data_IF_243390272890
#
_entry.id   IF_243390272890
#
_cell.length_a   1.000
_cell.length_b   1.000
_cell.length_c   1.000
_cell.angle_alpha   90.00
_cell.angle_beta   90.00
_cell.angle_gamma   90.00
#
_symmetry.space_group_name_H-M   'P 1'
#
loop_
_entity.id
_entity.type
_entity.pdbx_description
1 polymer ?
#
# COMPACT_ATOMS: atom_id res chain seq x y z
N UNK A 1 -17.95 -17.11 14.99
CA UNK A 1 -17.16 -15.77 13.94
C UNK A 1 -15.81 -15.98 14.04
N UNK A 2 -14.97 -16.25 13.01
CA UNK A 2 -13.22 -16.17 13.07
C UNK A 2 -13.45 -14.36 13.48
N UNK A 3 -12.96 -14.35 14.95
CA UNK A 3 -12.72 -12.81 15.00
C UNK A 3 -11.26 -12.55 14.34
N UNK A 4 -10.88 -11.24 13.78
CA UNK A 4 -9.30 -10.66 12.98
C UNK A 4 -9.07 -10.08 14.59
N UNK A 5 -7.73 -10.69 14.93
CA UNK A 5 -7.16 -9.71 16.24
C UNK A 5 -6.70 -8.85 15.48
N UNK A 6 -6.67 -7.99 16.24
CA UNK A 6 -6.06 -6.75 15.82
C UNK A 6 -6.33 -5.66 14.70
N UNK A 7 -7.71 -6.49 13.85
CA UNK A 7 -7.98 -5.68 12.89
C UNK A 7 -7.75 -4.33 12.22
N UNK A 8 -7.88 -3.18 13.72
CA UNK A 8 -7.15 -2.27 13.16
C UNK A 8 -5.84 -2.17 12.30
N UNK A 9 -4.76 -3.25 12.86
CA UNK A 9 -3.54 -3.09 12.40
C UNK A 9 -3.56 -3.70 10.88
N UNK A 10 -4.43 -3.95 10.38
CA UNK A 10 -4.44 -4.35 8.25
C UNK A 10 -4.59 -3.00 8.04
N UNK A 11 -5.24 -1.80 8.76
CA UNK A 11 -5.23 -1.07 8.27
C UNK A 11 -4.27 -0.03 7.65
N UNK A 12 -3.83 0.62 6.43
CA UNK A 12 -3.20 1.68 5.81
C UNK A 12 -4.24 2.55 5.73
N UNK A 13 -4.56 3.45 6.42
CA UNK A 13 -5.20 4.75 5.98
C UNK A 13 -4.85 5.62 5.09
N UNK A 14 -5.44 6.15 3.93
CA UNK A 14 -5.07 7.26 2.71
C UNK A 14 -5.67 7.78 2.64
N UNK A 15 -4.89 8.64 2.34
CA UNK A 15 -5.62 10.38 1.70
C UNK A 15 -4.55 10.58 0.09
N UNK A 16 -4.82 10.16 -0.57
CA UNK A 16 -3.94 10.82 -1.76
C UNK A 16 -4.35 11.33 -3.35
N UNK A 17 -5.86 11.80 -3.22
CA UNK A 17 -6.50 12.43 -3.64
C UNK A 17 -5.79 14.06 -4.07
N UNK A 18 -5.89 14.27 -5.30
CA UNK A 18 -5.01 14.95 -5.62
C UNK A 18 -5.50 16.65 -5.03
N UNK A 19 -6.74 16.49 -4.68
CA UNK A 19 -7.29 17.97 -4.18
C UNK A 19 -7.12 17.69 -2.88
N UNK A 20 -6.87 16.93 -2.20
CA UNK A 20 -6.98 16.58 -0.50
C UNK A 20 -6.51 18.27 0.31
N UNK A 21 -7.18 19.09 0.88
CA UNK A 21 -6.25 19.64 1.78
C UNK A 21 -5.46 19.53 2.72
N UNK A 22 -4.49 20.40 3.44
CA UNK A 22 -4.04 20.51 4.38
C UNK A 22 -5.04 19.49 5.45
N UNK A 23 -6.30 20.73 6.19
CA UNK A 23 -7.03 20.21 6.89
C UNK A 23 -7.55 18.76 6.76
N UNK A 24 -7.53 18.13 5.57
CA UNK A 24 -8.41 16.81 5.24
C UNK A 24 -6.61 15.30 5.66
N UNK A 25 -5.78 16.07 5.33
CA UNK A 25 -4.71 15.30 5.65
C UNK A 25 -4.11 15.60 7.25
N UNK A 26 -4.34 16.63 7.93
CA UNK A 26 -4.29 16.70 9.68
C UNK A 26 -5.33 15.72 9.94
N UNK A 27 -7.27 15.60 9.27
CA UNK A 27 -7.78 14.95 9.93
C UNK A 27 -7.57 13.20 9.84
N UNK A 28 -6.79 12.99 8.52
CA UNK A 28 -6.94 11.55 8.33
C UNK A 28 -5.44 10.92 9.43
N UNK A 29 -4.52 11.52 9.64
CA UNK A 29 -3.56 11.63 10.89
C UNK A 29 -4.25 11.55 12.01
N UNK A 30 -5.15 12.11 12.44
CA UNK A 30 -5.83 12.25 13.79
C UNK A 30 -6.72 11.08 14.35
N UNK A 31 -7.17 10.57 12.85
CA UNK A 31 -8.14 9.53 12.65
C UNK A 31 -7.24 7.88 12.56
N UNK A 32 -5.80 8.21 12.11
CA UNK A 32 -5.25 6.77 11.96
C UNK A 32 -4.54 6.72 13.34
N UNK A 33 -4.56 7.93 14.42
CA UNK A 33 -3.90 8.04 15.68
C UNK A 33 -5.26 7.46 16.48
N UNK A 34 -6.54 7.63 16.40
CA UNK A 34 -7.34 7.45 16.73
C UNK A 34 -7.88 5.99 17.16
N UNK A 35 -7.92 5.74 15.63
CA UNK A 35 -8.15 3.80 15.86
C UNK A 35 -6.99 3.01 15.51
N UNK A 36 -5.64 3.66 16.32
CA UNK A 36 -4.94 3.20 15.96
C UNK A 36 -4.65 2.41 15.17
N UNK A 37 -4.50 2.61 13.38
CA UNK A 37 -4.54 2.11 12.51
C UNK A 37 -2.72 1.90 11.96
N UNK A 38 -2.43 0.70 11.32
CA UNK A 38 -1.15 0.19 10.82
C UNK A 38 0.32 1.29 10.68
N UNK A 39 -0.41 2.28 9.71
CA UNK A 39 -0.30 3.25 8.37
C UNK A 39 -0.85 4.39 7.97
N UNK A 40 -0.30 5.49 8.35
CA UNK A 40 -1.05 6.60 7.14
C UNK A 40 -0.32 6.92 6.24
N UNK A 41 -1.04 7.10 4.83
CA UNK A 41 0.04 7.24 3.69
C UNK A 41 -1.04 8.76 3.66
N UNK A 42 0.17 9.24 3.18
CA UNK A 42 -0.11 10.98 2.84
C UNK A 42 0.41 11.79 1.40
N UNK A 43 -0.10 12.40 0.91
CA UNK A 43 0.89 13.06 -0.40
C UNK A 43 2.02 13.89 0.00
N UNK A 44 3.11 12.98 -0.84
CA UNK A 44 4.91 13.76 -0.63
C UNK A 44 5.04 15.41 -0.40
N UNK A 45 4.26 16.26 0.02
CA UNK A 45 4.42 17.37 0.13
C UNK A 45 3.48 17.59 1.55
N UNK A 46 2.96 16.47 2.02
CA UNK A 46 2.71 17.00 3.76
C UNK A 46 2.93 15.75 4.41
N UNK A 47 4.34 14.97 3.95
CA UNK A 47 4.93 13.75 4.96
C UNK A 47 5.79 14.93 6.11
N UNK A 48 6.32 15.70 6.11
CA UNK A 48 6.86 16.48 7.52
C UNK A 48 5.79 17.13 8.00
N UNK A 49 4.87 17.24 7.61
CA UNK A 49 3.12 17.85 8.49
C UNK A 49 2.91 16.32 9.52
N UNK A 50 2.87 15.12 8.75
CA UNK A 50 2.06 14.07 9.17
C UNK A 50 2.95 13.21 10.10
N UNK A 51 4.36 13.56 9.91
CA UNK A 51 5.24 13.14 10.70
C UNK A 51 5.39 13.92 11.77
N UNK A 52 4.96 15.09 11.89
CA UNK A 52 4.90 15.99 13.35
C UNK A 52 3.62 15.31 14.43
N UNK A 53 2.39 15.29 13.26
CA UNK A 53 1.19 14.70 14.09
C UNK A 53 1.40 13.66 14.38
N UNK A 54 1.65 12.44 13.58
CA UNK A 54 2.00 10.97 14.35
C UNK A 54 3.09 10.61 15.01
N UNK A 55 4.05 11.34 15.32
CA UNK A 55 5.25 11.42 16.33
C UNK A 55 4.61 10.73 17.48
N UNK A 56 4.92 9.25 17.87
CA UNK A 56 4.76 8.75 19.62
C UNK A 56 3.33 7.76 19.62
N UNK A 57 2.92 7.99 18.16
CA UNK A 57 1.41 7.46 18.56
C UNK A 57 1.47 6.19 18.66
N UNK A 58 2.48 5.45 17.28
CA UNK A 58 2.97 3.68 17.01
C UNK A 58 1.87 3.46 15.52
N UNK A 59 1.46 4.59 14.91
CA UNK A 59 1.13 4.93 13.56
C UNK A 59 2.22 4.91 12.89
N UNK A 60 2.33 4.41 11.74
CA UNK A 60 3.53 4.32 10.64
C UNK A 60 3.16 5.49 9.79
N UNK A 61 4.33 6.18 9.21
CA UNK A 61 4.07 7.37 8.10
C UNK A 61 4.69 6.66 6.90
N UNK A 62 3.11 6.34 5.74
CA UNK A 62 3.55 5.90 4.52
C UNK A 62 3.63 6.96 3.20
N UNK A 63 4.63 6.83 2.39
CA UNK A 63 5.05 7.49 1.77
C UNK A 63 4.94 6.70 0.23
N UNK A 64 4.18 7.34 -1.07
CA UNK A 64 3.59 6.85 -2.44
C UNK A 64 4.91 7.38 -2.95
N UNK A 65 5.38 6.56 -4.35
CA UNK A 65 6.69 6.76 -5.11
C UNK A 65 6.06 6.32 -6.60
N UNK A 66 6.47 7.43 -7.20
CA UNK A 66 6.23 7.41 -8.62
C UNK A 66 4.71 6.97 -8.91
N UNK A 67 4.05 7.31 -8.09
CA UNK A 67 2.07 7.40 -7.81
C UNK A 67 1.55 8.30 -8.55
N UNK A 68 0.27 7.90 -9.06
CA UNK A 68 0.11 6.49 -9.66
C UNK A 68 0.44 5.68 -10.77
N UNK A 69 1.12 6.18 -11.91
CA UNK A 69 1.35 5.97 -12.98
C UNK A 69 2.52 5.02 -13.15
N UNK A 70 3.81 5.30 -12.31
CA UNK A 70 4.83 4.45 -12.34
C UNK A 70 6.08 4.60 -13.17
N UNK A 71 5.44 5.54 -14.16
CA UNK A 71 6.29 5.94 -15.54
C UNK A 71 7.49 6.38 -15.26
N UNK A 72 7.79 7.11 -14.01
CA UNK A 72 8.86 7.90 -14.27
C UNK A 72 10.12 6.75 -14.39
N UNK A 73 11.14 7.54 -14.92
CA UNK A 73 12.99 6.87 -14.63
C UNK A 73 13.33 6.09 -13.10
N UNK A 74 13.83 5.47 -13.05
CA UNK A 74 14.06 4.63 -11.73
C UNK A 74 15.15 5.90 -10.98
N UNK A 75 15.88 6.84 -11.60
CA UNK A 75 16.78 7.69 -10.69
C UNK A 75 16.07 8.87 -9.94
N UNK A 76 15.17 8.74 -10.52
CA UNK A 76 13.65 9.80 -10.09
C UNK A 76 12.98 9.30 -9.02
N UNK A 77 12.98 7.78 -9.01
CA UNK A 77 12.32 6.88 -7.96
C UNK A 77 13.01 6.69 -6.93
N UNK A 78 14.25 6.89 -7.00
CA UNK A 78 15.25 6.08 -5.96
C UNK A 78 15.46 8.00 -5.93
N UNK A 79 15.34 8.71 -6.31
CA UNK A 79 15.56 10.27 -5.66
C UNK A 79 14.28 10.90 -4.66
N UNK A 80 12.62 10.26 -5.14
CA UNK A 80 11.58 10.32 -4.56
C UNK A 80 11.81 9.68 -3.19
N UNK A 81 12.27 8.80 -3.24
CA UNK A 81 12.43 7.82 -1.65
C UNK A 81 13.40 8.11 -0.79
N UNK A 82 14.55 8.54 -1.56
CA UNK A 82 15.60 9.59 -0.80
C UNK A 82 14.59 10.74 -0.04
N UNK A 83 14.12 11.24 -0.44
CA UNK A 83 13.27 12.76 -0.29
C UNK A 83 12.16 11.89 0.88
N UNK A 84 11.10 10.83 0.59
CA UNK A 84 10.22 10.10 1.32
C UNK A 84 10.90 10.40 2.75
N UNK A 85 11.57 9.55 2.74
CA UNK A 85 12.38 8.97 4.13
C UNK A 85 12.85 10.36 4.36
N UNK A 86 14.11 11.10 4.15
CA UNK A 86 14.47 12.01 4.78
C UNK A 86 13.29 13.14 5.86
N UNK A 87 12.29 13.28 4.99
CA UNK A 87 10.31 13.42 5.23
C UNK A 87 10.06 12.77 6.22
N UNK A 88 10.16 11.72 7.02
CA UNK A 88 10.03 10.57 7.51
C UNK A 88 9.06 9.42 7.19
N UNK A 89 9.21 9.10 6.47
CA UNK A 89 8.97 8.17 5.96
C UNK A 89 9.21 6.58 6.55
N UNK A 90 8.23 5.99 7.06
CA UNK A 90 8.93 4.70 7.72
C UNK A 90 8.17 3.38 7.12
N UNK A 91 6.89 3.85 5.84
CA UNK A 91 7.05 2.58 4.63
C UNK A 91 6.69 3.19 3.29
N UNK A 92 7.59 2.30 2.63
CA UNK A 92 6.96 2.93 1.33
C UNK A 92 6.21 2.18 0.19
N UNK A 93 5.01 2.60 -0.87
CA UNK A 93 4.57 2.62 -1.38
C UNK A 93 4.41 2.71 -3.15
N UNK A 94 5.68 1.88 -3.86
CA UNK A 94 6.30 1.89 -4.89
C UNK A 94 5.58 1.59 -6.22
N UNK A 95 5.00 2.75 -7.14
CA UNK A 95 4.93 2.05 -8.28
C UNK A 95 5.65 1.57 -9.42
N UNK A 96 5.33 0.36 -9.90
CA UNK A 96 6.14 -0.70 -11.38
C UNK A 96 5.56 0.82 -12.28
N UNK A 97 7.05 0.46 -12.87
CA UNK A 97 6.79 0.84 -14.59
C UNK A 97 6.05 -0.19 -15.20
N UNK A 98 4.66 0.11 -15.74
CA UNK A 98 4.02 -0.59 -16.32
C UNK A 98 3.83 -0.84 -18.09
N UNK A 99 4.56 0.07 -18.26
CA UNK A 99 4.89 -0.18 -19.81
C UNK A 99 6.51 -1.02 -20.03
N UNK A 100 7.21 -1.03 -19.12
CA UNK A 100 8.02 -2.20 -19.26
C UNK A 100 7.38 -2.97 -18.87
N UNK A 101 6.95 -3.31 -17.76
CA UNK A 101 6.16 -5.05 -18.02
C UNK A 101 5.52 -5.29 -19.20
N UNK A 102 4.84 -4.36 -19.66
CA UNK A 102 4.02 -4.55 -20.95
C UNK A 102 5.02 -5.01 -22.21
N UNK A 103 6.02 -4.20 -22.08
CA UNK A 103 7.21 -4.24 -23.49
C UNK A 103 8.01 -5.43 -22.99
N UNK A 104 7.71 -6.36 -21.89
CA UNK A 104 8.44 -7.54 -22.10
C UNK A 104 10.00 -6.95 -21.50
N UNK A 105 10.17 -5.75 -21.22
CA UNK A 105 11.92 -5.10 -20.27
C UNK A 105 11.93 -5.79 -19.09
N UNK A 106 11.65 -7.10 -18.64
CA UNK A 106 12.16 -7.36 -17.37
C UNK A 106 12.90 -7.38 -16.01
N UNK A 107 13.77 -6.96 -16.99
CA UNK A 107 15.34 -6.56 -15.98
C UNK A 107 15.68 -5.14 -15.79
N UNK A 108 14.47 -4.34 -16.58
CA UNK A 108 14.54 -2.92 -16.94
C UNK A 108 13.39 -3.07 -14.97
N UNK A 109 12.30 -3.46 -15.39
CA UNK A 109 11.62 -3.81 -13.85
C UNK A 109 12.15 -4.48 -12.75
N UNK A 110 13.18 -5.15 -12.84
CA UNK A 110 13.71 -5.80 -11.85
C UNK A 110 14.78 -4.79 -11.34
N UNK A 111 15.61 -4.03 -12.06
CA UNK A 111 16.34 -3.11 -11.75
C UNK A 111 16.01 -1.89 -10.92
N UNK A 112 14.86 -1.07 -11.57
CA UNK A 112 13.77 -0.04 -11.26
C UNK A 112 13.34 -0.25 -9.74
N UNK A 113 12.38 -1.75 -9.13
CA UNK A 113 12.34 -2.64 -7.93
C UNK A 113 13.32 -2.25 -7.17
N UNK A 114 14.57 -3.04 -7.88
CA UNK A 114 15.78 -3.86 -7.06
C UNK A 114 16.26 -2.32 -6.43
N UNK A 115 16.67 -1.39 -7.26
CA UNK A 115 17.44 0.26 -6.78
C UNK A 115 16.28 1.29 -5.46
N UNK A 116 15.21 1.03 -5.37
CA UNK A 116 14.23 1.67 -4.76
C UNK A 116 14.00 0.56 -3.74
N UNK A 117 14.02 -0.75 -3.52
CA UNK A 117 14.54 -1.63 -2.41
C UNK A 117 15.40 -1.52 -1.45
N UNK A 118 16.83 -1.26 -2.20
CA UNK A 118 17.78 -0.88 -1.88
C UNK A 118 17.85 0.65 -0.98
N UNK A 119 17.51 1.38 -1.62
CA UNK A 119 17.37 2.95 -1.38
C UNK A 119 16.77 3.08 -0.12
N UNK A 120 15.70 2.18 0.04
CA UNK A 120 14.75 2.15 1.04
C UNK A 120 15.15 1.99 2.84
N UNK A 121 16.03 0.75 2.29
CA UNK A 121 17.07 -0.37 3.52
C UNK A 121 17.09 0.95 4.64
N UNK A 122 16.11 0.63 5.75
CA UNK A 122 15.90 -1.16 6.59
C UNK A 122 15.00 -0.73 6.23
N UNK A 123 13.90 0.53 5.70
CA UNK A 123 12.40 0.13 5.29
C UNK A 123 11.98 -0.82 4.68
N UNK A 124 10.47 -1.26 4.97
CA UNK A 124 9.98 -2.18 3.53
C UNK A 124 8.98 -1.23 2.43
N UNK A 125 9.60 -2.44 1.52
CA UNK A 125 8.90 -1.26 0.08
C UNK A 125 7.74 -2.75 -0.59
N UNK A 126 6.53 -2.00 -0.52
CA UNK A 126 5.46 -2.47 -1.59
C UNK A 126 5.87 -1.86 -2.49
N UNK A 127 4.91 -3.30 -3.71
CA UNK A 127 5.03 -2.85 -4.86
C UNK A 127 3.81 -2.80 -5.39
N UNK A 128 3.28 -1.86 -6.17
CA UNK A 128 2.35 -1.53 -6.74
C UNK A 128 2.00 -2.14 -7.79
N UNK A 129 1.28 -3.17 -8.60
CA UNK A 129 1.33 -3.98 -9.53
C UNK A 129 0.49 -3.17 -10.62
N UNK A 130 -0.53 -2.53 -9.85
CA UNK A 130 -1.82 -2.03 -10.99
C UNK A 130 -2.24 -3.17 -12.16
N UNK A 131 -3.24 -4.39 -10.74
CA UNK A 131 -3.42 -5.40 -11.78
C UNK A 131 -4.78 -5.27 -12.53
N UNK A 132 -5.38 -4.71 -12.47
CA UNK A 132 -6.41 -3.53 -13.68
C UNK A 132 -5.67 -3.58 -14.96
N UNK A 133 -4.48 -3.86 -15.25
CA UNK A 133 -3.73 -3.51 -16.37
C UNK A 133 -3.20 -4.81 -16.81
N UNK A 134 -2.98 -5.81 -16.22
CA UNK A 134 -2.17 -6.72 -16.18
C UNK A 134 -3.16 -8.34 -16.72
N UNK A 135 -2.56 -8.88 -17.46
CA UNK A 135 -2.92 -10.44 -17.41
C UNK A 135 -2.55 -11.29 -16.56
N UNK A 136 -3.14 -12.74 -16.61
CA UNK A 136 -2.67 -13.71 -15.62
C UNK A 136 -1.09 -13.69 -15.89
N UNK A 137 -0.40 -13.99 -16.69
CA UNK A 137 0.85 -14.41 -17.29
C UNK A 137 1.82 -13.03 -16.36
N UNK A 138 1.45 -11.50 -16.63
CA UNK A 138 2.25 -10.42 -16.68
C UNK A 138 2.36 -10.65 -14.68
N UNK A 139 0.73 -10.88 -14.06
CA UNK A 139 1.06 -10.73 -12.59
C UNK A 139 1.54 -11.86 -11.95
N UNK A 140 1.83 -12.93 -11.93
CA UNK A 140 2.88 -13.79 -12.07
C UNK A 140 4.25 -13.50 -12.55
N UNK A 141 4.72 -12.52 -13.07
CA UNK A 141 5.88 -12.88 -13.84
C UNK A 141 6.43 -11.33 -12.91
N UNK A 142 5.32 -10.61 -12.71
CA UNK A 142 5.69 -9.57 -11.78
C UNK A 142 5.84 -9.84 -10.25
N UNK A 143 5.32 -10.99 -9.84
CA UNK A 143 5.45 -11.12 -8.61
C UNK A 143 7.15 -12.24 -8.19
N UNK A 144 7.38 -12.68 -9.04
CA UNK A 144 8.64 -13.30 -9.13
C UNK A 144 9.69 -12.21 -9.07
N UNK A 145 9.59 -11.41 -10.18
CA UNK A 145 10.50 -10.36 -10.21
C UNK A 145 10.76 -9.22 -8.50
N UNK A 146 8.99 -9.31 -8.05
CA UNK A 146 9.44 -8.13 -6.94
C UNK A 146 9.66 -8.97 -5.74
N UNK A 147 9.55 -10.32 -5.52
CA UNK A 147 10.24 -11.73 -4.47
C UNK A 147 12.02 -11.29 -4.97
N UNK A 148 12.11 -11.36 -6.19
CA UNK A 148 13.62 -11.47 -6.52
C UNK A 148 14.45 -9.71 -6.17
N UNK A 149 13.73 -9.03 -6.25
CA UNK A 149 13.91 -7.41 -5.96
C UNK A 149 14.14 -7.66 -4.55
N UNK A 150 13.44 -7.79 -3.83
CA UNK A 150 13.72 -8.27 -2.10
C UNK A 150 12.07 -7.71 -1.33
N UNK A 151 11.37 -7.03 -2.19
CA UNK A 151 10.19 -6.13 -1.84
C UNK A 151 9.22 -7.02 -0.55
N UNK A 152 8.88 -6.10 0.38
CA UNK A 152 8.28 -7.09 1.04
C UNK A 152 6.74 -7.47 0.80
N UNK A 153 5.84 -6.30 0.25
CA UNK A 153 4.98 -6.32 -0.07
C UNK A 153 4.83 -6.46 -1.90
N UNK A 154 4.22 -7.26 -1.87
CA UNK A 154 3.38 -7.35 -3.71
C UNK A 154 1.97 -6.19 -3.09
N UNK A 155 1.54 -5.11 -4.01
CA UNK A 155 0.42 -4.40 -3.69
C UNK A 155 -0.47 -4.33 -4.78
N UNK A 156 -1.80 -4.73 -5.03
CA UNK A 156 -2.61 -4.83 -6.14
C UNK A 156 -2.61 -3.54 -6.94
N UNK A 157 -3.39 -2.01 -6.35
CA UNK A 157 -4.03 -1.21 -6.91
C UNK A 157 -3.56 -0.08 -6.23
N UNK A 158 -3.37 1.23 -7.20
CA UNK A 158 -3.52 2.27 -7.17
C UNK A 158 -4.66 3.25 -6.26
N UNK A 159 -5.54 2.61 -7.17
CA UNK A 159 -7.14 3.21 -6.64
C UNK A 159 -7.46 4.12 -7.57
N UNK A 160 -6.22 4.74 -8.71
CA UNK A 160 -6.83 5.61 -9.77
C UNK A 160 -6.92 5.26 -11.11
N UNK A 161 -6.36 3.31 -11.24
CA UNK A 161 -6.69 2.63 -11.90
C UNK A 161 -8.35 2.73 -12.32
N UNK A 162 -9.02 1.84 -13.60
CA UNK A 162 -10.47 1.84 -13.56
C UNK A 162 -10.98 0.53 -12.71
N UNK A 163 -10.01 -0.47 -12.31
CA UNK A 163 -10.75 -1.32 -11.18
C UNK A 163 -9.50 -1.40 -10.24
N UNK A 164 -9.85 -1.67 -8.81
CA UNK A 164 -9.30 -2.01 -7.71
C UNK A 164 -8.74 -3.59 -7.35
N UNK A 165 -8.56 -3.73 -6.07
CA UNK A 165 -8.22 -5.45 -5.63
C UNK A 165 -9.64 -6.26 -6.02
N UNK A 166 -9.17 -7.44 -6.66
CA UNK A 166 -9.93 -8.07 -6.97
C UNK A 166 -9.76 -9.63 -5.87
N UNK A 167 -10.02 -10.27 -5.48
CA UNK A 167 -10.46 -11.79 -4.59
C UNK A 167 -9.83 -12.69 -5.23
N UNK A 168 -9.46 -12.67 -6.96
CA UNK A 168 -9.09 -13.60 -7.61
C UNK A 168 -7.11 -12.95 -7.54
N UNK A 169 -7.08 -11.84 -7.86
CA UNK A 169 -5.34 -11.44 -7.53
C UNK A 169 -4.85 -11.58 -6.19
N UNK A 170 -5.27 -11.63 -5.04
CA UNK A 170 -5.26 -11.83 -4.00
C UNK A 170 -5.03 -13.66 -3.62
N UNK A 171 -5.57 -13.91 -4.25
CA UNK A 171 -5.24 -15.34 -4.11
C UNK A 171 -4.10 -15.92 -4.65
N UNK A 172 -4.22 -15.21 -6.16
CA UNK A 172 -3.25 -16.07 -7.09
C UNK A 172 -1.92 -15.48 -6.44
N UNK A 173 -2.02 -14.19 -5.56
CA UNK A 173 -0.42 -13.94 -4.89
C UNK A 173 0.05 -14.72 -3.80
N UNK A 174 -1.40 -15.01 -3.19
CA UNK A 174 -0.65 -15.72 -1.71
C UNK A 174 -0.53 -17.44 -1.85
N UNK A 175 -1.17 -17.61 -3.16
CA UNK A 175 -0.94 -19.16 -3.79
C UNK A 175 0.84 -19.49 -3.95
N UNK A 176 1.09 -18.27 -4.83
CA UNK A 176 2.35 -18.29 -5.50
C UNK A 176 3.84 -17.79 -5.00
N UNK A 177 3.03 -16.90 -4.15
CA UNK A 177 3.89 -15.65 -3.11
C UNK A 177 4.44 -16.23 -1.85
N UNK A 178 3.54 -17.25 -1.31
CA UNK A 178 3.13 -18.68 0.02
C UNK A 178 4.03 -17.21 1.20
N UNK A 179 5.40 -17.25 1.91
CA UNK A 179 5.84 -16.72 2.88
C UNK A 179 6.80 -15.96 2.17
N UNK A 180 7.00 -15.74 1.18
CA UNK A 180 7.78 -14.72 0.15
C UNK A 180 8.05 -13.80 0.35
N UNK A 181 6.78 -13.52 0.27
CA UNK A 181 6.39 -11.75 0.19
C UNK A 181 5.03 -11.52 0.82
N UNK A 182 4.99 -10.80 1.18
CA UNK A 182 3.35 -10.30 2.22
C UNK A 182 2.42 -9.32 1.03
N UNK A 183 1.54 -9.16 1.17
CA UNK A 183 -0.02 -8.74 0.20
C UNK A 183 -1.01 -7.45 0.80
N UNK A 184 -0.76 -6.63 0.28
CA UNK A 184 -1.46 -5.53 0.27
C UNK A 184 -2.27 -5.31 -0.22
N UNK A 185 -3.91 -5.57 -0.41
CA UNK A 185 -5.27 -5.45 -0.74
C UNK A 185 -5.75 -3.52 -0.99
N UNK A 186 -5.85 -2.89 -2.37
CA UNK A 186 -6.20 -1.98 -1.92
C UNK A 186 -6.63 -1.52 -3.48
N UNK A 187 -7.69 -0.40 -3.30
CA UNK A 187 -8.56 0.21 -4.16
C UNK A 187 -9.87 -0.51 -4.41
N UNK A 188 -10.99 0.21 -3.91
CA UNK A 188 -12.15 0.10 -4.32
C UNK A 188 -13.07 -0.72 -2.64
N UNK A 189 -11.95 -1.01 -1.65
CA UNK A 189 -12.22 -1.51 -0.14
C UNK A 189 -12.77 -0.73 0.52
N UNK A 190 -14.09 -0.44 0.92
CA UNK A 190 -15.43 0.17 1.61
C UNK A 190 -16.42 -0.27 2.25
N UNK A 191 -16.03 -0.89 2.55
CA UNK A 191 -16.77 -2.33 3.72
C UNK A 191 -15.95 -2.93 4.60
N UNK A 192 -16.27 -3.39 6.14
CA UNK A 192 -15.52 -4.66 6.93
C UNK A 192 -15.61 -5.68 6.50
N UNK A 193 -16.98 -6.02 5.50
CA UNK A 193 -16.80 -7.62 4.88
C UNK A 193 -15.80 -7.68 3.74
N UNK A 194 -15.57 -6.35 3.34
CA UNK A 194 -14.76 -6.40 2.03
C UNK A 194 -13.15 -6.58 2.16
N UNK A 195 -13.08 -5.78 3.09
CA UNK A 195 -11.63 -5.79 3.96
C UNK A 195 -11.35 -7.46 4.89
N UNK A 196 -12.22 -8.22 4.85
CA UNK A 196 -12.75 -9.26 5.85
C UNK A 196 -12.12 -10.69 5.03
N UNK A 197 -12.67 -10.26 3.63
CA UNK A 197 -12.56 -11.04 2.35
C UNK A 197 -11.06 -10.94 2.09
N UNK A 198 -10.52 -10.10 2.35
CA UNK A 198 -9.41 -10.07 1.28
C UNK A 198 -8.54 -10.55 2.19
N UNK A 199 -8.28 -10.22 3.78
CA UNK A 199 -7.71 -10.69 4.90
C UNK A 199 -7.88 -11.98 4.50
N UNK A 200 -9.00 -12.53 5.11
CA UNK A 200 -8.84 -14.59 4.74
C UNK A 200 -8.53 -15.02 2.86
N UNK A 201 -8.36 -14.70 1.94
CA UNK A 201 -7.83 -14.48 0.87
C UNK A 201 -6.32 -14.41 0.91
N UNK A 202 -5.67 -13.73 2.02
CA UNK A 202 -4.15 -14.19 2.24
C UNK A 202 -3.55 -12.34 2.41
N UNK A 203 -4.05 -11.47 2.50
CA UNK A 203 -3.75 -10.14 2.46
C UNK A 203 -3.50 -10.02 3.71
N UNK A 204 -2.31 -9.32 4.11
CA UNK A 204 -1.55 -8.74 5.51
C UNK A 204 -1.38 -7.44 5.61
N UNK A 205 -2.20 -6.71 4.41
CA UNK A 205 -2.50 -4.96 4.99
C UNK A 205 -3.76 -4.96 3.66
N UNK A 206 -4.16 -3.33 4.20
CA UNK A 206 -6.15 -3.61 3.46
C UNK A 206 -5.35 -1.71 3.26
N UNK A 207 -5.10 -1.32 2.06
CA UNK A 207 -4.94 0.24 1.76
C UNK A 207 -6.16 0.60 1.68
N UNK A 208 -6.61 1.81 2.25
CA UNK A 208 -8.14 2.44 2.02
C UNK A 208 -7.93 4.05 2.58
N UNK A 209 -9.07 4.42 1.93
CA UNK A 209 -9.34 5.93 2.27
C UNK A 209 -10.76 5.75 2.92
N UNK A 210 -11.40 4.47 3.57
CA UNK A 210 -12.44 4.38 4.23
C UNK A 210 -12.17 3.70 5.92
N UNK A 211 -11.13 3.83 6.03
CA UNK A 211 -10.46 3.50 7.24
C UNK A 211 -11.51 3.02 8.53
N UNK A 212 -11.51 4.65 8.52
CA UNK A 212 -12.95 5.09 10.08
C UNK A 212 -14.41 4.35 9.27
N UNK A 213 -14.63 4.10 8.08
CA UNK A 213 -15.98 3.54 8.24
C UNK A 213 -15.69 2.19 8.20
N UNK A 214 -14.91 1.70 7.86
CA UNK A 214 -14.57 0.25 7.98
C UNK A 214 -14.34 -0.45 9.42
N UNK A 215 -13.96 0.22 9.98
CA UNK A 215 -13.06 -0.30 11.68
C UNK A 215 -14.41 0.34 12.75
N UNK A 216 -14.90 0.84 12.32
CA UNK A 216 -16.39 1.25 12.93
C UNK A 216 -17.98 0.03 12.68
N UNK A 217 -17.85 -0.16 11.65
CA UNK A 217 -18.74 -1.58 11.23
C UNK A 217 -18.09 -2.98 11.80
N UNK A 218 -16.42 -2.65 12.17
CA UNK A 218 -15.75 -4.10 12.75
C UNK A 218 -16.21 -3.71 14.54
N UNK A 219 -15.95 -2.51 15.20
CA UNK A 219 -16.47 -2.65 16.86
C UNK A 219 -18.10 -2.59 16.58
N UNK A 220 -18.91 -1.97 15.61
CA UNK A 220 -20.31 -2.32 15.93
C UNK A 220 -20.14 -4.02 15.85
N UNK A 221 -19.60 -4.53 15.17
CA UNK A 221 -20.06 -6.01 15.21
C UNK A 221 -19.66 -6.59 16.37
N UNK A 222 -18.58 -6.55 17.16
CA UNK A 222 -18.20 -7.21 18.20
C UNK A 222 -18.33 -6.57 19.65
N UNK A 223 -19.58 -5.34 19.38
CA UNK A 223 -20.38 -5.26 20.42
C UNK A 223 -19.41 -3.93 21.61
N UNK A 224 -18.09 -3.35 20.69
CA UNK A 224 -17.04 -2.38 21.06
C UNK A 224 -17.22 -1.02 20.59
N UNK A 225 -18.74 -0.54 20.43
CA UNK A 225 -18.81 0.69 19.89
C UNK A 225 -18.91 2.03 21.43
N UNK A 226 -18.31 2.82 21.96
CA UNK A 226 -18.51 3.33 23.12
C UNK A 226 -18.17 4.73 22.65
#
# INVERSE_FOLDING_TARGET
>A
MNEIKDFNRYIDHTILRPEATKKEVIAACEEAIKYNFATCFVLPCYLPLAKSILKGSGVKLGAPISFPFGYQDTEIKVWETKKAIEAGAEEIDMVINISYLKSQEYELVLEDISKVVSTAKPLGVKVIVETCYLTKEEKIKILDIAIKAGAEYIKTSTGFGPKGAELADVKLFKELGKDKIKIKASGGIRSYQQAKSFILAGAARIGTSAGVKIIKEYLELIGREK
#
